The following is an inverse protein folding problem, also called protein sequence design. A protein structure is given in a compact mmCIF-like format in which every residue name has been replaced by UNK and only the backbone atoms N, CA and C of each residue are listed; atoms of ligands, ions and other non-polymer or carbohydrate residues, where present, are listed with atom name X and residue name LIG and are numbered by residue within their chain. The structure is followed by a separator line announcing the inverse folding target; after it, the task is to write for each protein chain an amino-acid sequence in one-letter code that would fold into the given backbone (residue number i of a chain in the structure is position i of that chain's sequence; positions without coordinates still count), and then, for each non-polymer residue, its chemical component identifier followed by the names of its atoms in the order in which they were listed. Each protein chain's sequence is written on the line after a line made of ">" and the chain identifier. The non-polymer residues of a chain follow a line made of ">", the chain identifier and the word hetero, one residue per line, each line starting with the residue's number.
data_IF_585694956444
#
_entry.id   IF_585694956444
#
_cell.length_a   1.000
_cell.length_b   1.000
_cell.length_c   1.000
_cell.angle_alpha   90.00
_cell.angle_beta   90.00
_cell.angle_gamma   90.00
#
_symmetry.space_group_name_H-M   'P 1'
#
loop_
_entity.id
_entity.type
_entity.pdbx_description
1 polymer ?
#
# COMPACT_ATOMS: atom_id res chain seq x y z
N UNK A 1 -5.75 -24.13 60.71
CA UNK A 1 -4.98 -24.54 61.95
C UNK A 1 -3.15 -24.70 61.43
N UNK A 2 -2.73 -23.93 61.99
CA UNK A 2 -0.80 -24.30 62.55
C UNK A 2 -0.15 -25.80 61.39
N UNK A 3 0.42 -25.41 60.90
CA UNK A 3 2.12 -25.44 61.09
C UNK A 3 2.67 -26.73 60.81
N UNK A 4 3.81 -26.71 59.92
CA UNK A 4 4.38 -27.81 59.54
C UNK A 4 6.00 -27.34 59.74
N UNK A 5 6.57 -27.94 60.99
CA UNK A 5 7.89 -27.24 60.80
C UNK A 5 9.05 -28.72 60.87
N UNK A 6 10.59 -28.58 60.76
CA UNK A 6 11.39 -29.48 61.24
C UNK A 6 12.13 -29.82 59.15
N UNK A 7 13.30 -29.56 58.99
CA UNK A 7 14.91 -29.04 59.94
C UNK A 7 15.89 -30.17 59.62
N UNK A 8 17.67 -29.75 58.82
CA UNK A 8 18.36 -30.34 58.75
C UNK A 8 18.53 -31.75 58.13
N UNK A 9 19.79 -31.99 57.86
CA UNK A 9 21.31 -31.50 57.25
C UNK A 9 22.05 -32.20 56.53
N UNK A 10 22.87 -32.09 55.47
CA UNK A 10 24.44 -32.57 55.97
C UNK A 10 25.23 -32.94 54.28
N UNK A 11 25.79 -32.38 53.96
CA UNK A 11 27.35 -31.92 54.31
C UNK A 11 28.25 -31.55 53.48
N UNK A 12 29.05 -30.71 53.34
CA UNK A 12 30.63 -30.45 52.66
C UNK A 12 30.83 -31.13 51.67
N UNK A 13 31.99 -30.66 50.82
CA UNK A 13 33.10 -29.80 50.46
C UNK A 13 33.34 -29.64 49.12
N UNK A 14 34.39 -28.12 49.02
CA UNK A 14 35.97 -28.09 48.67
C UNK A 14 36.40 -26.31 48.24
N UNK A 15 36.52 -25.50 49.45
CA UNK A 15 37.72 -24.66 49.30
C UNK A 15 37.74 -24.03 48.00
N UNK A 16 38.84 -22.39 48.37
CA UNK A 16 39.33 -22.20 49.71
C UNK A 16 38.68 -20.91 49.78
N UNK A 17 39.63 -20.02 51.30
CA UNK A 17 39.48 -18.69 51.76
C UNK A 17 40.28 -18.06 51.23
N UNK A 18 39.97 -16.27 50.96
CA UNK A 18 40.95 -15.46 51.13
C UNK A 18 39.98 -14.41 52.29
N UNK A 19 41.01 -14.42 53.18
CA UNK A 19 40.38 -13.34 54.27
C UNK A 19 39.55 -12.21 54.50
N UNK A 20 39.57 -11.17 55.66
CA UNK A 20 38.10 -9.84 55.18
C UNK A 20 38.78 -8.93 54.73
N UNK A 21 37.90 -7.84 54.08
CA UNK A 21 38.86 -6.36 53.96
C UNK A 21 37.92 -5.56 55.39
N UNK A 22 38.83 -4.60 55.79
CA UNK A 22 38.21 -4.32 57.25
C UNK A 22 36.76 -2.74 56.81
N UNK A 23 36.45 -2.77 57.63
CA UNK A 23 35.08 -1.17 57.64
C UNK A 23 33.78 -1.65 57.74
N UNK A 24 33.55 -2.74 58.68
CA UNK A 24 31.75 -2.44 58.96
C UNK A 24 31.90 -1.22 60.01
N UNK A 25 31.96 -0.33 60.16
CA UNK A 25 31.10 0.77 61.70
C UNK A 25 29.74 0.71 61.58
N UNK A 26 29.26 -0.56 62.84
CA UNK A 26 27.68 -0.50 63.45
C UNK A 26 27.77 1.35 63.57
N UNK A 27 26.49 2.30 63.09
CA UNK A 27 26.15 2.78 63.69
C UNK A 27 24.67 2.51 63.56
N UNK A 28 24.33 2.68 65.12
CA UNK A 28 22.76 2.24 65.52
C UNK A 28 22.08 3.74 65.07
N UNK A 29 21.82 4.11 64.67
CA UNK A 29 21.16 5.22 63.88
C UNK A 29 19.30 4.74 64.51
N UNK A 30 19.24 4.98 65.69
CA UNK A 30 17.27 5.55 65.82
C UNK A 30 16.77 6.22 64.70
N UNK A 31 15.78 5.91 63.73
CA UNK A 31 15.34 7.03 63.03
C UNK A 31 14.50 6.57 62.21
N UNK A 32 13.51 6.29 61.86
CA UNK A 32 12.32 5.92 60.44
C UNK A 32 13.21 6.40 59.18
N UNK A 33 13.94 5.26 58.93
CA UNK A 33 14.26 4.91 57.31
C UNK A 33 12.97 5.02 57.00
N UNK A 34 12.14 5.27 55.88
CA UNK A 34 10.81 4.96 55.71
C UNK A 34 11.19 3.94 54.44
N UNK A 35 11.06 3.01 54.81
CA UNK A 35 10.97 2.25 53.60
C UNK A 35 10.49 2.73 52.53
N UNK A 36 11.34 2.90 51.21
CA UNK A 36 10.96 4.12 50.13
C UNK A 36 9.68 3.44 49.35
N UNK A 37 8.29 4.16 49.63
CA UNK A 37 7.22 4.19 49.08
C UNK A 37 7.56 4.30 47.55
N UNK A 38 8.32 3.98 46.81
CA UNK A 38 8.78 3.99 45.83
C UNK A 38 7.91 3.01 44.94
N UNK A 39 6.55 2.45 45.36
CA UNK A 39 5.66 1.53 44.82
C UNK A 39 5.76 1.75 43.33
N UNK A 40 6.68 0.67 42.60
CA UNK A 40 6.10 0.00 41.38
C UNK A 40 4.97 0.56 40.93
N UNK A 41 4.61 2.17 40.58
CA UNK A 41 3.26 2.79 40.34
C UNK A 41 3.19 2.21 38.26
N UNK A 42 4.45 2.19 37.74
CA UNK A 42 4.37 1.07 36.20
C UNK A 42 3.64 0.12 36.51
N UNK A 43 3.83 -0.78 37.71
CA UNK A 43 3.05 -2.07 37.40
C UNK A 43 1.84 -1.97 37.47
N UNK A 44 1.30 -1.06 38.06
CA UNK A 44 0.17 -0.98 38.19
C UNK A 44 -0.62 -0.23 36.80
N UNK A 45 0.21 0.41 35.94
CA UNK A 45 -0.10 0.87 34.33
C UNK A 45 0.02 -0.07 33.71
N UNK A 46 0.68 -0.87 33.40
CA UNK A 46 1.14 -2.12 33.12
C UNK A 46 0.17 -3.40 33.49
N UNK A 47 -0.47 -3.47 34.41
CA UNK A 47 -2.05 -4.25 34.82
C UNK A 47 -3.08 -3.80 33.96
N UNK A 48 -3.09 -2.28 34.27
CA UNK A 48 -4.42 -1.65 33.41
C UNK A 48 -3.83 -1.56 31.95
N UNK A 49 -3.11 -1.65 31.49
CA UNK A 49 -2.83 -2.10 29.56
C UNK A 49 -3.48 -2.94 29.59
N UNK A 50 -3.01 -4.01 30.44
CA UNK A 50 -2.98 -5.79 29.88
C UNK A 50 -4.77 -5.85 29.85
N UNK A 51 -5.50 -5.07 31.25
CA UNK A 51 -7.01 -5.31 31.19
C UNK A 51 -7.99 -4.26 30.41
N UNK A 52 -7.32 -3.50 29.89
CA UNK A 52 -8.04 -2.33 28.98
C UNK A 52 -9.07 -2.73 28.24
N UNK A 53 -10.25 -2.67 28.70
CA UNK A 53 -11.37 -2.94 27.39
C UNK A 53 -11.67 -1.58 26.69
N UNK A 54 -11.43 -0.53 26.91
CA UNK A 54 -11.74 0.82 26.31
C UNK A 54 -10.54 1.22 25.54
N UNK A 55 -10.40 1.55 24.59
CA UNK A 55 -9.29 2.39 23.10
C UNK A 55 -9.31 3.30 24.35
N UNK A 56 -9.72 4.48 25.00
CA UNK A 56 -9.52 5.30 25.72
C UNK A 56 -8.33 5.11 27.17
N UNK A 57 -8.85 3.97 27.68
CA UNK A 57 -8.10 3.28 28.71
C UNK A 57 -6.61 2.54 28.53
N UNK A 58 -6.73 2.10 27.47
CA UNK A 58 -5.41 1.62 26.70
C UNK A 58 -4.43 2.59 26.18
N UNK A 59 -5.12 3.80 26.11
CA UNK A 59 -4.27 4.45 25.43
C UNK A 59 -3.27 5.35 26.80
N UNK A 60 -4.59 5.94 27.57
CA UNK A 60 -3.76 6.41 28.24
C UNK A 60 -3.32 5.33 29.42
N UNK A 61 -3.39 4.28 29.55
CA UNK A 61 -1.98 3.32 30.19
C UNK A 61 -0.97 2.91 29.41
N UNK A 62 -0.78 3.12 28.06
CA UNK A 62 0.37 3.00 27.58
C UNK A 62 1.11 4.56 27.52
N UNK A 63 0.75 5.55 27.06
CA UNK A 63 1.09 6.29 27.21
C UNK A 63 2.09 6.97 28.71
N UNK A 64 1.60 6.69 29.90
CA UNK A 64 2.01 6.65 31.30
C UNK A 64 3.30 5.42 31.35
N UNK A 65 3.11 4.49 30.59
CA UNK A 65 3.83 3.52 30.77
C UNK A 65 5.08 3.67 29.87
N UNK A 66 4.66 4.33 28.55
CA UNK A 66 5.83 4.60 27.93
C UNK A 66 6.84 6.03 28.29
N UNK A 67 5.97 6.88 28.92
CA UNK A 67 6.70 7.93 29.76
C UNK A 67 7.61 7.21 30.66
N UNK A 68 6.81 6.36 31.47
CA UNK A 68 8.04 6.03 32.92
C UNK A 68 9.40 4.94 32.00
N UNK A 69 8.95 4.33 30.77
CA UNK A 69 9.84 3.60 29.65
C UNK A 69 11.00 4.39 29.33
N UNK A 70 10.80 5.49 29.36
CA UNK A 70 11.89 6.49 29.03
C UNK A 70 13.62 6.61 29.56
N UNK A 71 13.40 6.02 30.84
CA UNK A 71 14.61 6.48 31.63
C UNK A 71 14.96 5.07 32.75
N UNK A 72 14.35 3.95 32.52
CA UNK A 72 14.55 2.80 33.48
C UNK A 72 14.16 1.87 32.76
N UNK A 73 15.29 0.61 32.48
CA UNK A 73 15.32 -0.57 31.92
C UNK A 73 14.02 -1.53 32.40
N UNK A 74 13.58 -1.51 33.46
CA UNK A 74 12.41 -2.07 34.42
C UNK A 74 11.16 -1.85 33.68
N UNK A 75 10.76 -0.53 33.81
CA UNK A 75 9.65 -0.06 32.79
C UNK A 75 9.46 0.04 31.48
N UNK A 76 10.36 -0.48 30.48
CA UNK A 76 10.48 -0.78 29.68
C UNK A 76 10.19 -2.17 29.43
N UNK A 77 10.73 -2.75 29.87
CA UNK A 77 10.47 -4.85 30.42
C UNK A 77 8.79 -4.52 30.71
N UNK A 78 8.40 -4.00 31.30
CA UNK A 78 7.00 -4.17 31.90
C UNK A 78 5.74 -3.50 30.70
N UNK A 79 6.52 -2.62 29.91
CA UNK A 79 5.63 -2.23 28.99
C UNK A 79 5.55 -3.43 27.95
N UNK A 80 6.92 -4.24 27.19
CA UNK A 80 6.97 -5.40 26.63
C UNK A 80 6.47 -6.49 27.27
N UNK A 81 6.00 -6.50 28.12
CA UNK A 81 5.09 -7.93 28.96
C UNK A 81 3.74 -7.01 28.60
N UNK A 82 3.15 -6.29 28.56
CA UNK A 82 1.95 -6.02 28.44
C UNK A 82 1.92 -5.88 27.49
N UNK A 83 2.64 -5.31 26.20
CA UNK A 83 2.19 -5.60 24.56
C UNK A 83 2.44 -7.31 24.34
N UNK A 84 3.06 -7.82 24.92
CA UNK A 84 2.87 -9.10 24.80
C UNK A 84 1.83 -10.09 25.26
N UNK A 85 1.53 -9.93 26.53
CA UNK A 85 0.41 -10.45 27.08
C UNK A 85 -1.07 -10.06 26.20
N UNK A 86 -1.36 -8.82 26.26
CA UNK A 86 -2.66 -8.34 25.05
C UNK A 86 -2.61 -9.05 23.46
N UNK A 87 -0.97 -8.93 22.70
CA UNK A 87 -0.81 -9.81 21.96
C UNK A 87 -1.21 -11.62 21.85
N UNK A 88 -0.90 -12.02 22.29
CA UNK A 88 -1.43 -13.36 22.64
C UNK A 88 -2.57 -13.37 23.30
N UNK A 89 -3.45 -12.37 23.59
CA UNK A 89 -4.95 -12.08 23.94
C UNK A 89 -5.49 -12.13 22.59
N UNK A 90 -5.15 -11.25 21.86
CA UNK A 90 -5.82 -11.14 20.29
C UNK A 90 -5.54 -12.40 19.69
N UNK A 91 -4.32 -12.93 19.51
CA UNK A 91 -3.86 -14.10 18.62
C UNK A 91 -4.92 -15.08 19.34
N UNK A 92 -5.55 -15.50 20.31
CA UNK A 92 -5.84 -16.48 20.93
C UNK A 92 -7.53 -16.15 20.33
N UNK A 93 -7.97 -14.90 20.55
CA UNK A 93 -8.98 -14.55 20.47
C UNK A 93 -9.68 -14.56 18.49
N UNK A 94 -8.45 -14.35 17.40
CA UNK A 94 -8.21 -14.12 16.14
C UNK A 94 -8.71 -15.64 16.09
N UNK A 95 -7.59 -16.81 16.39
CA UNK A 95 -7.75 -18.09 16.23
C UNK A 95 -8.72 -18.65 16.31
N UNK A 96 -9.71 -18.42 17.50
CA UNK A 96 -10.87 -18.92 18.48
C UNK A 96 -12.61 -18.38 17.16
N UNK A 97 -11.75 -17.20 16.50
CA UNK A 97 -12.84 -17.14 15.21
C UNK A 97 -13.62 -17.71 14.51
N UNK A 98 -12.59 -18.86 14.10
CA UNK A 98 -12.52 -19.81 12.81
C UNK A 98 -12.68 -19.05 11.82
N UNK A 99 -12.08 -17.95 11.18
CA UNK A 99 -12.03 -17.37 10.30
C UNK A 99 -11.68 -18.01 8.94
N UNK A 100 -11.01 -19.19 9.23
CA UNK A 100 -10.24 -19.96 7.85
C UNK A 100 -11.29 -20.52 7.41
N UNK A 101 -12.71 -21.34 7.93
CA UNK A 101 -13.72 -21.41 6.94
C UNK A 101 -14.59 -20.06 6.04
N UNK A 102 -14.36 -19.40 7.07
CA UNK A 102 -15.37 -17.98 6.35
C UNK A 102 -14.45 -17.57 5.57
N UNK A 103 -12.89 -17.60 5.54
CA UNK A 103 -12.61 -17.01 4.26
C UNK A 103 -11.94 -17.94 2.92
N UNK A 104 -11.91 -19.46 3.20
CA UNK A 104 -11.88 -20.56 2.25
C UNK A 104 -12.07 -20.19 0.50
N UNK A 105 -13.72 -19.77 0.71
CA UNK A 105 -13.70 -19.48 -1.02
C UNK A 105 -13.43 -18.03 -1.43
N UNK A 106 -13.06 -16.92 -0.50
CA UNK A 106 -12.25 -15.50 -0.89
C UNK A 106 -11.06 -16.04 -1.28
N UNK A 107 -9.87 -16.92 -0.51
CA UNK A 107 -8.49 -17.45 -0.69
C UNK A 107 -8.55 -18.35 -1.89
N UNK A 108 -9.33 -19.21 -2.19
CA UNK A 108 -9.92 -20.05 -3.44
C UNK A 108 -9.81 -18.93 -4.91
N UNK A 109 -10.80 -17.85 -4.52
CA UNK A 109 -10.41 -17.23 -5.62
C UNK A 109 -10.17 -16.31 -5.91
N UNK A 110 -8.94 -15.89 -4.79
CA UNK A 110 -7.93 -15.21 -4.81
C UNK A 110 -6.49 -15.88 -5.58
N UNK A 111 -6.06 -17.51 -5.45
CA UNK A 111 -5.78 -18.26 -6.42
C UNK A 111 -6.01 -18.21 -7.55
N UNK A 112 -7.51 -18.71 -7.89
CA UNK A 112 -7.92 -18.05 -9.14
C UNK A 112 -7.51 -16.93 -9.92
N UNK A 113 -8.06 -15.79 -9.40
CA UNK A 113 -7.48 -14.48 -9.53
C UNK A 113 -5.96 -13.90 -10.21
N UNK A 114 -4.86 -14.63 -9.42
CA UNK A 114 -3.49 -14.85 -9.74
C UNK A 114 -3.19 -15.68 -10.77
N UNK A 115 -3.49 -16.49 -10.90
CA UNK A 115 -3.74 -17.49 -11.97
C UNK A 115 -4.24 -16.92 -13.67
N UNK A 116 -5.30 -16.06 -13.42
CA UNK A 116 -5.70 -15.83 -14.26
C UNK A 116 -5.05 -14.47 -14.96
N UNK A 117 -4.19 -13.61 -13.80
CA UNK A 117 -3.25 -12.46 -14.35
C UNK A 117 -1.96 -13.11 -14.73
N UNK A 118 -1.74 -13.70 -14.36
CA UNK A 118 -0.69 -14.95 -14.98
C UNK A 118 -0.72 -14.89 -16.33
N UNK A 119 -1.73 -15.53 -16.32
CA UNK A 119 -2.58 -15.78 -17.91
C UNK A 119 -2.25 -14.73 -18.82
N UNK A 120 -3.21 -13.63 -18.32
CA UNK A 120 -3.19 -12.87 -18.84
C UNK A 120 -1.96 -11.65 -19.63
N UNK A 121 -1.01 -11.61 -18.45
CA UNK A 121 0.12 -11.01 -18.49
C UNK A 121 1.52 -11.57 -19.13
N UNK A 122 1.52 -12.82 -18.84
CA UNK A 122 2.64 -13.72 -19.65
C UNK A 122 2.32 -13.54 -21.54
N UNK A 123 1.21 -13.58 -22.17
CA UNK A 123 0.49 -13.01 -23.58
C UNK A 123 0.77 -11.25 -23.60
N UNK A 124 0.13 -10.73 -22.92
CA UNK A 124 0.09 -9.01 -23.29
C UNK A 124 2.03 -8.31 -23.33
N UNK A 125 2.82 -9.30 -22.35
CA UNK A 125 4.30 -8.82 -22.27
C UNK A 125 5.18 -9.62 -23.45
N UNK A 126 4.63 -10.70 -23.93
CA UNK A 126 5.55 -11.72 -24.96
C UNK A 126 5.69 -10.58 -26.22
N UNK A 127 6.65 -9.67 -26.48
CA UNK A 127 6.62 -8.68 -27.71
C UNK A 127 6.99 -9.83 -29.29
N UNK A 128 6.84 -11.34 -28.77
CA UNK A 128 6.72 -12.12 -30.04
C UNK A 128 5.65 -12.16 -30.82
N UNK A 129 5.01 -12.54 -30.01
CA UNK A 129 3.45 -13.58 -29.84
C UNK A 129 2.58 -12.25 -30.24
N UNK A 130 2.79 -11.15 -29.48
CA UNK A 130 1.76 -9.99 -29.23
C UNK A 130 2.65 -8.67 -29.57
N UNK A 131 3.49 -8.67 -30.97
CA UNK A 131 3.76 -8.11 -30.99
C UNK A 131 3.99 -6.65 -32.28
N UNK A 132 4.96 -5.52 -31.78
CA UNK A 132 5.03 -3.91 -32.69
C UNK A 132 6.18 -4.34 -33.62
N UNK A 133 5.84 -3.33 -34.64
CA UNK A 133 4.58 -2.68 -35.26
C UNK A 133 3.75 -3.75 -35.71
N UNK A 134 2.53 -3.97 -35.96
CA UNK A 134 1.83 -5.10 -36.13
C UNK A 134 0.42 -4.83 -36.96
N UNK A 135 0.93 -3.44 -38.05
CA UNK A 135 0.13 -3.00 -39.28
C UNK A 135 1.12 -3.03 -40.62
N UNK A 136 0.52 -3.15 -41.62
CA UNK A 136 1.32 -2.81 -42.54
C UNK A 136 1.72 -1.61 -43.17
N UNK A 137 2.68 -1.21 -43.55
CA UNK A 137 3.57 -1.50 -44.17
C UNK A 137 4.32 -2.48 -43.56
N UNK A 138 4.91 -2.36 -42.51
CA UNK A 138 5.87 -2.62 -41.43
C UNK A 138 6.10 -3.92 -41.08
N UNK A 139 5.11 -4.86 -41.51
CA UNK A 139 5.14 -6.61 -41.45
C UNK A 139 4.12 -7.01 -42.44
N UNK A 140 4.38 -8.11 -42.98
CA UNK A 140 3.54 -8.62 -43.62
C UNK A 140 2.36 -9.32 -43.62
N UNK A 141 1.34 -9.13 -44.85
CA UNK A 141 -0.15 -9.28 -44.43
C UNK A 141 -0.35 -10.76 -43.81
N UNK A 142 0.73 -11.64 -43.70
CA UNK A 142 0.02 -12.98 -43.52
C UNK A 142 0.78 -12.93 -41.32
N UNK A 143 1.71 -11.98 -41.47
CA UNK A 143 1.91 -11.89 -40.05
C UNK A 143 1.27 -10.43 -39.28
N UNK A 144 0.31 -9.92 -40.30
CA UNK A 144 -0.54 -8.91 -39.60
C UNK A 144 -1.43 -9.52 -39.31
N UNK A 145 -1.64 -10.69 -40.40
CA UNK A 145 -3.96 -11.36 -39.81
C UNK A 145 -3.12 -12.33 -38.44
N UNK A 146 -2.18 -12.50 -38.35
CA UNK A 146 -1.72 -13.43 -36.88
C UNK A 146 -1.69 -12.84 -35.42
N UNK A 147 -1.64 -11.14 -35.63
CA UNK A 147 -2.06 -10.03 -34.72
C UNK A 147 -3.65 -10.46 -34.55
N UNK A 148 -4.67 -10.10 -35.24
CA UNK A 148 -6.10 -10.20 -35.04
C UNK A 148 -6.17 -11.54 -34.26
N UNK A 149 -5.84 -12.61 -33.96
CA UNK A 149 -5.89 -14.07 -33.28
C UNK A 149 -5.49 -13.74 -31.80
N UNK A 150 -4.29 -12.95 -31.63
CA UNK A 150 -3.77 -12.74 -31.01
C UNK A 150 -4.48 -12.12 -29.84
N UNK A 151 -4.89 -11.14 -30.80
CA UNK A 151 -5.46 -10.00 -30.39
C UNK A 151 -7.16 -10.35 -29.25
N UNK A 152 -7.47 -10.86 -29.96
CA UNK A 152 -8.69 -11.77 -29.64
C UNK A 152 -8.69 -12.98 -28.31
N UNK A 153 -7.02 -13.39 -28.19
CA UNK A 153 -7.11 -14.38 -27.21
C UNK A 153 -6.69 -13.61 -25.79
N UNK A 154 -5.87 -12.21 -25.67
CA UNK A 154 -5.33 -11.29 -24.98
C UNK A 154 -6.89 -10.95 -24.12
N UNK A 155 -7.61 -10.49 -25.13
CA UNK A 155 -9.72 -9.97 -25.17
C UNK A 155 -10.00 -10.94 -24.21
N UNK A 156 -10.10 -12.21 -24.38
CA UNK A 156 -10.45 -13.62 -23.76
C UNK A 156 -9.45 -13.49 -22.55
N UNK A 157 -8.50 -13.62 -22.07
CA UNK A 157 -7.68 -13.83 -21.47
C UNK A 157 -7.95 -12.72 -20.12
N UNK A 158 -8.35 -11.55 -20.51
CA UNK A 158 -8.49 -10.38 -20.21
C UNK A 158 -10.08 -10.29 -19.41
N UNK A 159 -10.89 -10.72 -20.32
CA UNK A 159 -12.06 -10.91 -19.68
C UNK A 159 -12.79 -12.10 -18.57
N UNK A 160 -11.53 -13.01 -19.04
CA UNK A 160 -11.63 -14.38 -17.55
C UNK A 160 -11.36 -13.40 -16.60
N UNK A 161 -10.47 -12.38 -16.04
CA UNK A 161 -9.62 -11.79 -15.07
C UNK A 161 -10.57 -11.22 -14.52
N UNK A 162 -11.38 -9.82 -15.69
CA UNK A 162 -12.31 -9.18 -14.91
C UNK A 162 -13.86 -10.13 -14.41
N UNK A 163 -14.15 -11.70 -15.34
CA UNK A 163 -14.90 -12.22 -14.43
C UNK A 163 -14.70 -12.85 -12.86
N UNK A 164 -13.20 -12.96 -12.80
CA UNK A 164 -13.14 -13.13 -11.31
C UNK A 164 -13.01 -11.83 -10.44
N UNK A 165 -12.41 -11.19 -11.09
CA UNK A 165 -12.46 -9.60 -10.72
C UNK A 165 -13.75 -9.03 -9.80
N UNK A 166 -14.62 -8.67 -10.79
CA UNK A 166 -15.41 -8.22 -10.55
C UNK A 166 -16.97 -9.06 -9.48
N UNK A 167 -16.70 -10.24 -9.64
CA UNK A 167 -17.54 -11.20 -8.89
C UNK A 167 -17.01 -11.39 -7.27
N UNK A 168 -16.23 -10.82 -6.86
CA UNK A 168 -14.91 -10.68 -5.70
C UNK A 168 -16.07 -11.11 -4.90
N UNK A 169 -15.98 -12.43 -3.95
CA UNK A 169 -16.59 -12.79 -2.58
C UNK A 169 -16.14 -11.19 -1.74
N UNK A 170 -16.93 -11.45 -0.65
CA UNK A 170 -17.04 -10.01 0.17
C UNK A 170 -17.47 -10.96 1.86
N UNK A 171 -16.37 -10.98 2.39
CA UNK A 171 -16.39 -11.23 3.85
C UNK A 171 -16.89 -10.20 4.83
N UNK A 172 -17.99 -9.94 5.43
CA UNK A 172 -18.24 -9.07 6.08
C UNK A 172 -17.56 -9.03 7.79
N UNK A 173 -17.05 -7.90 8.04
CA UNK A 173 -16.28 -7.41 8.90
C UNK A 173 -17.49 -6.97 10.16
N UNK A 174 -17.53 -8.07 10.73
CA UNK A 174 -18.41 -7.68 12.02
C UNK A 174 -17.75 -7.37 13.19
N UNK A 175 -18.62 -6.79 14.21
CA UNK A 175 -18.36 -5.60 15.22
C UNK A 175 -17.11 -6.64 16.14
N UNK A 176 -16.84 -7.52 16.20
CA UNK A 176 -15.98 -8.43 17.31
C UNK A 176 -14.54 -8.34 16.45
N UNK A 177 -14.88 -8.96 14.98
CA UNK A 177 -13.51 -9.02 14.31
C UNK A 177 -12.70 -7.75 14.19
N UNK A 178 -13.71 -6.42 13.70
CA UNK A 178 -13.37 -4.48 13.42
C UNK A 178 -12.27 -4.63 14.76
N UNK A 179 -12.82 -4.78 15.79
CA UNK A 179 -12.23 -4.18 17.43
C UNK A 179 -10.87 -5.22 17.39
N UNK A 180 -11.40 -6.26 17.10
CA UNK A 180 -9.83 -7.09 17.14
C UNK A 180 -8.58 -6.77 16.29
N UNK A 181 -9.44 -5.90 15.00
CA UNK A 181 -7.94 -5.89 13.83
C UNK A 181 -7.90 -4.23 14.48
N UNK A 182 -8.25 -3.70 14.53
CA UNK A 182 -8.13 -1.98 15.57
C UNK A 182 -7.15 -2.37 16.74
N UNK A 183 -7.46 -3.45 17.39
CA UNK A 183 -6.11 -3.88 18.53
C UNK A 183 -4.80 -4.21 17.74
N UNK A 184 -4.72 -5.31 16.45
CA UNK A 184 -3.89 -6.06 16.27
C UNK A 184 -3.19 -4.68 15.56
N UNK A 185 -3.63 -4.03 14.39
CA UNK A 185 -3.12 -2.48 14.27
C UNK A 185 -2.08 -1.77 15.23
N UNK A 186 -3.18 -1.75 16.55
CA UNK A 186 -2.14 -0.93 17.06
C UNK A 186 -1.38 -1.15 18.02
N UNK A 187 -1.30 -2.49 17.97
CA UNK A 187 -0.15 -3.31 18.61
C UNK A 187 0.93 -3.35 17.62
N UNK A 188 0.79 -3.65 16.64
CA UNK A 188 2.08 -4.18 15.63
C UNK A 188 2.54 -2.80 15.41
N UNK A 189 1.92 -1.28 15.44
CA UNK A 189 2.49 -0.12 15.22
C UNK A 189 3.56 0.29 16.34
N UNK A 190 3.26 -0.64 17.71
CA UNK A 190 4.11 -0.50 19.01
C UNK A 190 5.21 -1.69 19.07
N UNK A 191 5.30 -2.51 18.07
CA UNK A 191 5.95 -3.52 18.51
C UNK A 191 7.39 -3.39 18.86
N UNK A 192 8.12 -2.10 18.28
CA UNK A 192 9.57 -1.85 18.86
C UNK A 192 9.44 -1.68 20.10
N UNK A 193 8.60 -1.70 20.79
CA UNK A 193 8.83 -2.07 22.32
C UNK A 193 9.09 -3.11 22.78
N UNK A 194 8.72 -4.36 21.96
CA UNK A 194 8.67 -5.59 22.44
C UNK A 194 10.33 -6.14 21.74
N UNK A 195 11.14 -6.74 22.98
CA UNK A 195 12.24 -7.15 22.40
C UNK A 195 11.86 -8.39 21.18
N UNK A 196 12.53 -8.46 19.89
CA UNK A 196 11.89 -9.58 19.59
C UNK A 196 10.75 -9.28 18.59
N UNK A 197 10.34 -8.50 18.87
CA UNK A 197 9.03 -7.43 18.21
C UNK A 197 7.87 -8.96 18.62
N UNK A 198 6.83 -8.44 18.04
CA UNK A 198 5.59 -9.30 18.23
C UNK A 198 5.55 -10.50 17.59
N UNK A 199 5.91 -11.60 17.96
CA UNK A 199 5.52 -12.90 16.88
C UNK A 199 3.95 -13.31 16.73
N UNK A 200 4.42 -13.33 15.28
CA UNK A 200 2.41 -14.23 15.05
C UNK A 200 2.99 -15.58 14.92
N UNK A 201 1.64 -16.40 16.09
CA UNK A 201 1.68 -18.15 16.31
C UNK A 201 2.01 -18.65 14.64
N UNK A 202 3.32 -19.59 14.38
CA UNK A 202 3.12 -20.34 13.25
C UNK A 202 1.99 -21.18 13.17
N UNK A 203 1.13 -21.78 14.10
CA UNK A 203 0.00 -22.61 13.77
C UNK A 203 -1.23 -21.57 12.89
N UNK A 204 -1.16 -20.60 12.46
CA UNK A 204 -2.07 -19.60 12.11
C UNK A 204 -1.20 -19.37 10.64
N UNK A 205 -2.15 -19.36 9.48
CA UNK A 205 -2.12 -18.55 8.65
C UNK A 205 -1.99 -17.37 8.55
N UNK A 206 0.02 -17.07 8.07
CA UNK A 206 0.41 -16.12 7.66
C UNK A 206 -0.60 -14.72 6.93
N UNK A 207 -1.68 -14.86 5.77
CA UNK A 207 -2.25 -13.67 5.35
C UNK A 207 -3.67 -13.09 6.87
N UNK A 208 -3.87 -14.24 7.91
CA UNK A 208 -4.26 -13.77 8.71
C UNK A 208 -3.56 -12.54 9.38
N UNK A 209 -3.01 -12.12 9.45
CA UNK A 209 -1.99 -10.94 10.10
C UNK A 209 -2.16 -9.73 9.23
N UNK A 210 -2.58 -9.98 7.78
CA UNK A 210 -2.89 -8.33 6.97
C UNK A 210 -3.85 -8.32 6.75
N UNK A 211 -5.04 -8.96 7.67
CA UNK A 211 -6.39 -8.48 7.77
C UNK A 211 -6.24 -7.11 7.51
N UNK A 212 -7.26 -5.98 6.77
CA UNK A 212 -7.38 -4.65 7.22
C UNK A 212 -8.11 -4.73 7.67
N UNK A 213 -7.80 -3.54 8.85
CA UNK A 213 -8.40 -2.71 10.23
C UNK A 213 -9.23 -1.75 9.37
N UNK A 214 -10.38 -1.10 9.92
CA UNK A 214 -11.35 -0.01 9.68
C UNK A 214 -12.05 -0.81 8.37
N UNK A 215 -11.93 -1.95 7.82
CA UNK A 215 -12.69 -2.14 6.59
C UNK A 215 -14.24 -2.77 6.79
N UNK A 216 -14.72 -2.44 6.48
CA UNK A 216 -16.54 -3.33 6.28
C UNK A 216 -16.68 -4.20 5.95
N UNK A 217 -15.80 -4.72 5.13
CA UNK A 217 -15.94 -6.11 3.86
C UNK A 217 -14.59 -6.23 3.90
N UNK A 218 -13.97 -7.52 3.69
CA UNK A 218 -12.50 -7.96 3.13
C UNK A 218 -13.02 -8.76 1.49
N UNK A 219 -12.47 -8.21 0.62
CA UNK A 219 -12.63 -9.36 -0.68
C UNK A 219 -11.37 -8.98 -1.28
N UNK A 220 -10.77 -9.29 -2.91
CA UNK A 220 -10.18 -9.11 -3.91
C UNK A 220 -9.56 -8.01 -3.81
N UNK A 221 -10.26 -7.16 -3.03
CA UNK A 221 -9.10 -5.53 -3.39
C UNK A 221 -8.23 -5.16 -2.48
N UNK A 222 -8.62 -5.80 -0.62
CA UNK A 222 -7.87 -6.00 -0.44
C UNK A 222 -7.25 -6.57 0.79
N UNK A 223 -7.38 -8.06 0.42
CA UNK A 223 -7.20 -9.01 1.09
C UNK A 223 -5.23 -9.22 0.78
N UNK A 224 -4.47 -9.12 1.40
CA UNK A 224 -2.79 -9.37 1.60
C UNK A 224 -2.97 -10.47 2.05
N UNK A 225 -2.38 -11.47 1.00
CA UNK A 225 -1.08 -12.83 1.67
C UNK A 225 -0.24 -12.74 2.65
N UNK A 226 0.79 -11.71 2.57
CA UNK A 226 2.13 -11.78 2.63
C UNK A 226 2.15 -9.79 3.21
N UNK A 227 3.33 -10.09 3.99
CA UNK A 227 3.53 -8.63 4.05
C UNK A 227 3.92 -7.83 2.75
N UNK A 228 4.50 -7.59 1.65
CA UNK A 228 5.18 -7.41 0.26
C UNK A 228 3.43 -6.48 0.34
N UNK A 229 2.66 -7.89 -0.07
CA UNK A 229 1.26 -7.88 -0.78
C UNK A 229 0.85 -6.14 -0.14
N UNK A 230 0.85 -6.24 1.60
CA UNK A 230 0.06 -5.42 2.50
C UNK A 230 0.51 -4.34 1.89
N UNK A 231 1.93 -4.07 2.02
CA UNK A 231 2.24 -2.80 1.95
C UNK A 231 1.97 -2.43 0.76
N UNK A 232 2.02 -2.68 -0.40
CA UNK A 232 1.57 -2.11 -1.65
C UNK A 232 -0.02 -1.74 -2.00
N UNK A 233 -1.16 -2.92 -1.20
CA UNK A 233 -2.00 -2.80 -1.17
C UNK A 233 -2.14 -1.11 -0.24
N UNK A 234 -1.86 -0.61 0.89
CA UNK A 234 -1.94 0.46 1.57
C UNK A 234 -0.98 1.44 0.94
N UNK A 235 0.03 1.36 0.07
CA UNK A 235 0.45 2.26 -0.95
C UNK A 235 -0.49 2.82 -1.68
N UNK A 236 -0.59 1.42 -2.70
CA UNK A 236 -2.26 1.90 -3.83
C UNK A 236 -3.52 2.94 -3.18
N UNK A 237 -3.82 2.51 -1.94
CA UNK A 237 -4.71 3.34 -1.45
C UNK A 237 -4.07 5.16 -1.34
N UNK A 238 -2.82 4.58 -0.99
CA UNK A 238 -2.94 6.36 -0.81
C UNK A 238 -2.54 6.92 -2.14
N UNK A 239 -1.84 6.24 -2.91
CA UNK A 239 -1.94 6.89 -4.25
C UNK A 239 -3.17 7.35 -5.26
N UNK A 240 -3.80 6.62 -4.55
CA UNK A 240 -5.63 6.76 -5.15
C UNK A 240 -6.09 8.35 -4.43
N UNK A 241 -5.88 8.32 -2.45
CA UNK A 241 -6.32 9.31 -2.08
C UNK A 241 -5.55 10.72 -2.70
N UNK A 242 -4.24 10.55 -2.87
CA UNK A 242 -3.68 11.52 -3.05
C UNK A 242 -4.05 12.05 -4.70
N UNK A 243 -4.23 11.14 -5.39
CA UNK A 243 -4.92 11.91 -6.41
C UNK A 243 -5.82 12.74 -6.47
N UNK A 244 -6.91 12.20 -5.66
CA UNK A 244 -8.40 12.80 -5.26
C UNK A 244 -7.75 14.32 -4.48
N UNK A 245 -6.77 14.39 -3.45
CA UNK A 245 -6.65 15.14 -3.04
C UNK A 245 -6.19 16.07 -3.47
N UNK A 246 -4.59 15.81 -4.15
CA UNK A 246 -4.63 17.12 -5.20
C UNK A 246 -5.37 17.53 -5.92
N UNK A 247 -6.31 16.67 -6.98
CA UNK A 247 -7.69 17.57 -8.11
C UNK A 247 -8.20 18.22 -6.80
N UNK A 248 -8.49 17.85 -5.42
CA UNK A 248 -9.46 18.60 -4.93
C UNK A 248 -9.32 20.30 -4.41
N UNK A 249 -7.68 19.88 -4.09
CA UNK A 249 -6.84 21.32 -3.52
C UNK A 249 -7.07 22.30 -5.09
N UNK A 250 -6.79 21.48 -6.37
CA UNK A 250 -7.25 22.56 -7.91
C UNK A 250 -8.52 22.71 -7.85
N UNK A 251 -8.49 24.17 -7.50
CA UNK A 251 -9.98 25.21 -7.23
C UNK A 251 -9.92 25.01 -8.82
N UNK A 252 -11.82 24.69 -9.47
CA UNK A 252 -12.25 25.06 -10.69
C UNK A 252 -12.44 26.21 -10.94
N UNK A 253 -12.30 26.66 -12.01
CA UNK A 253 -12.11 28.38 -12.42
C UNK A 253 -13.23 29.45 -12.05
N UNK A 254 -12.87 30.43 -11.41
CA UNK A 254 -13.76 31.04 -11.24
C UNK A 254 -14.58 31.96 -12.21
N UNK A 255 -15.64 31.99 -12.41
CA UNK A 255 -16.73 33.05 -13.18
C UNK A 255 -15.94 34.62 -13.45
N UNK A 256 -14.54 34.94 -14.31
CA UNK A 256 -14.34 35.96 -14.40
C UNK A 256 -12.27 35.71 -13.57
N UNK A 257 -11.84 35.27 -14.77
CA UNK A 257 -10.04 34.83 -14.30
C UNK A 257 -9.43 35.86 -15.62
N UNK A 258 -8.13 36.20 -15.05
CA UNK A 258 -7.37 36.90 -16.35
C UNK A 258 -6.71 36.22 -17.20
N UNK A 259 -5.99 36.40 -18.66
CA UNK A 259 -5.50 35.19 -19.37
C UNK A 259 -4.31 34.58 -18.72
N UNK A 260 -3.48 35.08 -17.95
CA UNK A 260 -2.81 34.74 -16.88
C UNK A 260 -3.22 33.29 -16.27
N UNK A 261 -4.36 33.63 -15.60
CA UNK A 261 -5.11 32.39 -14.47
C UNK A 261 -5.10 31.36 -15.56
N UNK A 262 -5.94 31.68 -16.60
CA UNK A 262 -6.30 30.98 -17.12
C UNK A 262 -5.50 29.79 -18.68
N UNK A 263 -4.21 30.41 -18.31
CA UNK A 263 -3.41 29.17 -18.65
C UNK A 263 -2.53 28.53 -17.36
N UNK A 264 -2.57 29.19 -15.96
CA UNK A 264 -2.58 28.31 -15.13
C UNK A 264 -3.03 27.00 -14.90
N UNK A 265 -4.83 27.55 -14.97
CA UNK A 265 -6.07 26.82 -15.38
C UNK A 265 -5.92 25.47 -16.34
N UNK A 266 -5.28 25.68 -17.39
CA UNK A 266 -4.88 24.59 -18.32
C UNK A 266 -4.04 23.42 -17.78
N UNK A 267 -3.19 23.97 -16.72
CA UNK A 267 -2.20 22.55 -16.23
C UNK A 267 -3.22 21.82 -15.45
N UNK A 268 -4.47 21.85 -15.07
CA UNK A 268 -4.83 21.23 -14.20
C UNK A 268 -6.11 20.20 -15.08
N UNK A 269 -6.16 18.86 -14.45
CA UNK A 269 -7.06 18.01 -15.50
C UNK A 269 -8.80 18.11 -15.89
N UNK A 270 -9.41 17.84 -16.62
CA UNK A 270 -10.74 18.14 -16.35
C UNK A 270 -11.10 16.86 -16.00
N UNK A 271 -13.00 16.88 -16.01
CA UNK A 271 -13.26 15.41 -15.35
C UNK A 271 -12.83 14.28 -16.11
N UNK A 272 -13.05 14.06 -17.28
CA UNK A 272 -12.64 13.29 -18.48
C UNK A 272 -11.68 12.88 -18.49
N UNK A 273 -10.48 13.92 -18.09
CA UNK A 273 -9.09 13.28 -17.82
C UNK A 273 -8.64 12.63 -16.49
N UNK A 274 -9.45 13.47 -15.61
CA UNK A 274 -9.51 12.37 -13.94
C UNK A 274 -9.94 11.64 -14.25
N UNK A 275 -11.46 11.01 -14.89
CA UNK A 275 -11.62 9.85 -15.31
C UNK A 275 -10.81 8.62 -15.88
N UNK A 276 -10.00 9.34 -16.59
CA UNK A 276 -8.79 8.42 -18.00
C UNK A 276 -7.59 7.44 -16.56
N UNK A 277 -7.22 8.54 -16.10
CA UNK A 277 -6.40 8.49 -14.50
C UNK A 277 -6.62 7.55 -13.65
N UNK A 278 -8.54 7.61 -13.32
CA UNK A 278 -9.26 6.27 -12.63
C UNK A 278 -9.39 5.22 -13.14
N UNK A 279 -10.25 5.47 -14.49
CA UNK A 279 -9.55 3.98 -15.56
C UNK A 279 -9.00 3.16 -15.48
N UNK A 280 -7.46 3.76 -15.82
CA UNK A 280 -6.25 3.08 -16.24
C UNK A 280 -5.31 2.51 -14.94
N UNK A 281 -5.90 3.17 -13.43
CA UNK A 281 -5.55 2.76 -12.13
C UNK A 281 -6.44 1.44 -11.62
N UNK A 282 -7.78 1.74 -12.07
CA UNK A 282 -8.46 0.03 -11.77
C UNK A 282 -8.24 -0.56 -12.78
N UNK A 283 -7.67 -0.47 -13.94
CA UNK A 283 -7.60 -1.80 -14.75
C UNK A 283 -6.12 -2.23 -13.95
N UNK A 284 -5.16 -1.29 -14.05
CA UNK A 284 -3.97 -1.59 -13.35
C UNK A 284 -3.60 -2.69 -11.98
N UNK A 285 -4.56 -1.77 -11.08
CA UNK A 285 -5.18 -2.91 -10.03
C UNK A 285 -5.78 -4.43 -10.01
N UNK A 286 -6.40 -4.26 -11.20
CA UNK A 286 -7.24 -5.77 -11.91
C UNK A 286 -6.52 -6.59 -12.75
N UNK A 287 -5.32 -6.13 -13.23
CA UNK A 287 -4.10 -7.04 -13.58
C UNK A 287 -2.63 -7.34 -12.49
N UNK A 288 -2.99 -6.55 -10.67
CA UNK A 288 -2.29 -6.47 -10.22
C UNK A 288 -0.98 -5.97 -10.00
N UNK A 289 -1.05 -4.42 -11.06
CA UNK A 289 -0.01 -3.48 -10.67
C UNK A 289 -0.60 -2.96 -9.99
N UNK A 290 0.59 -1.68 -9.62
CA UNK A 290 0.59 -0.86 -8.58
C UNK A 290 -0.56 0.95 -9.11
N UNK A 291 -1.33 0.77 -8.70
CA UNK A 291 -2.19 2.04 -8.72
C UNK A 291 -0.87 3.00 -9.05
N UNK A 292 -1.06 4.26 -10.13
CA UNK A 292 -0.19 5.83 -10.32
C UNK A 292 -0.67 6.66 -9.42
N UNK A 293 0.09 7.29 -8.90
CA UNK A 293 0.04 8.91 -8.46
C UNK A 293 0.11 9.74 -9.94
N UNK A 294 -0.87 10.93 -9.87
CA UNK A 294 -0.80 12.23 -10.89
C UNK A 294 -0.05 12.60 -10.98
N UNK A 295 1.09 13.43 -11.84
CA UNK A 295 2.05 14.32 -11.79
C UNK A 295 1.47 15.52 -12.90
N UNK A 296 0.95 17.33 -12.43
CA UNK A 296 0.82 17.91 -13.24
C UNK A 296 2.09 18.21 -14.15
N UNK A 297 2.93 17.55 -14.22
CA UNK A 297 4.27 18.11 -15.23
C UNK A 297 3.59 17.04 -16.17
N UNK A 298 3.57 16.02 -16.05
CA UNK A 298 3.23 15.04 -17.18
C UNK A 298 2.10 15.62 -17.69
N UNK A 299 0.87 16.16 -16.90
CA UNK A 299 -0.42 16.85 -17.50
C UNK A 299 -0.04 17.85 -18.92
N UNK A 300 0.65 18.53 -18.14
CA UNK A 300 0.92 19.97 -19.03
C UNK A 300 1.37 19.17 -20.65
N UNK A 301 2.57 18.54 -20.42
CA UNK A 301 3.17 18.27 -21.19
C UNK A 301 2.18 16.65 -22.50
N UNK A 302 1.15 16.73 -21.24
CA UNK A 302 0.38 15.83 -22.91
C UNK A 302 -0.08 16.83 -23.19
N UNK A 303 -1.34 17.48 -22.50
CA UNK A 303 -2.10 18.39 -22.88
C UNK A 303 -1.39 19.44 -24.65
N UNK A 304 -0.38 20.07 -23.86
CA UNK A 304 0.84 20.22 -25.19
C UNK A 304 0.69 19.83 -26.20
N UNK A 305 0.94 18.00 -25.99
CA UNK A 305 0.90 16.80 -27.22
C UNK A 305 -0.31 16.84 -28.02
N UNK A 306 -1.58 16.60 -26.81
CA UNK A 306 -2.75 16.39 -28.05
C UNK A 306 -3.03 18.27 -28.63
N UNK A 307 -2.91 18.85 -28.28
CA UNK A 307 -2.86 20.15 -29.08
C UNK A 307 -2.30 20.68 -29.76
N UNK A 308 -1.06 20.00 -29.87
CA UNK A 308 -0.39 20.09 -31.18
C UNK A 308 -0.97 19.01 -32.23
N UNK A 309 -1.39 18.10 -32.16
CA UNK A 309 -1.80 16.62 -32.66
C UNK A 309 -2.75 17.37 -33.42
N UNK A 310 -3.97 18.27 -33.00
CA UNK A 310 -5.27 18.40 -33.20
C UNK A 310 -5.25 19.58 -34.02
N UNK A 311 -4.21 20.66 -33.51
CA UNK A 311 -3.77 21.36 -34.41
C UNK A 311 -3.05 21.80 -35.57
N UNK A 312 -2.47 20.77 -36.04
CA UNK A 312 -1.42 20.60 -37.14
C UNK A 312 -2.13 19.27 -37.95
N UNK A 313 -3.02 18.52 -37.35
CA UNK A 313 -3.63 17.21 -37.90
C UNK A 313 -2.28 16.07 -37.95
N UNK A 314 -1.41 16.29 -37.59
CA UNK A 314 -0.12 15.10 -37.61
C UNK A 314 -0.55 14.23 -35.93
N UNK A 315 -1.06 13.01 -36.70
CA UNK A 315 -1.05 12.53 -35.23
C UNK A 315 0.11 11.24 -35.26
N UNK A 316 0.94 11.34 -33.84
CA UNK A 316 1.79 10.28 -33.75
C UNK A 316 2.72 10.65 -32.25
N UNK A 317 3.43 10.27 -31.94
CA UNK A 317 4.17 10.46 -30.73
C UNK A 317 5.41 11.68 -31.15
N UNK A 318 5.85 11.83 -32.11
CA UNK A 318 6.51 12.85 -32.25
C UNK A 318 6.12 14.21 -33.14
N UNK A 319 6.55 15.39 -32.74
CA UNK A 319 6.47 16.89 -33.60
C UNK A 319 7.21 16.99 -34.48
N UNK A 320 7.43 17.88 -35.54
CA UNK A 320 7.93 17.90 -37.08
C UNK A 320 9.43 17.88 -36.66
N UNK A 321 9.36 19.52 -35.76
CA UNK A 321 10.53 20.24 -35.29
C UNK A 321 10.92 21.27 -34.35
N UNK A 322 12.02 21.27 -33.31
CA UNK A 322 11.67 22.25 -32.19
C UNK A 322 12.08 21.60 -31.08
N UNK A 323 11.92 21.84 -29.92
CA UNK A 323 12.19 21.50 -28.30
C UNK A 323 11.40 20.39 -27.96
N UNK A 324 10.34 20.32 -28.63
CA UNK A 324 9.29 19.48 -28.27
C UNK A 324 8.88 18.05 -28.82
N UNK A 325 9.98 17.83 -29.76
CA UNK A 325 10.03 16.42 -31.16
C UNK A 325 9.81 15.06 -30.26
N UNK A 326 10.13 14.72 -29.15
CA UNK A 326 9.97 13.66 -28.61
C UNK A 326 8.83 13.78 -27.57
N UNK A 327 8.49 12.69 -26.82
CA UNK A 327 7.80 12.61 -25.61
C UNK A 327 8.43 13.14 -24.80
N UNK A 328 9.63 12.43 -24.21
CA UNK A 328 10.65 13.29 -23.22
C UNK A 328 10.84 14.32 -23.59
N UNK A 329 11.53 14.76 -24.66
CA UNK A 329 11.56 16.08 -24.83
C UNK A 329 10.54 17.23 -24.02
N UNK A 330 9.14 17.09 -24.49
CA UNK A 330 8.28 17.20 -24.37
C UNK A 330 8.10 17.54 -22.58
N UNK A 331 8.37 16.61 -21.93
CA UNK A 331 8.09 15.98 -20.54
C UNK A 331 9.45 17.00 -19.69
N UNK A 332 10.64 16.98 -20.41
CA UNK A 332 11.58 17.55 -19.68
C UNK A 332 11.72 19.56 -19.86
N UNK A 333 11.27 19.82 -20.52
CA UNK A 333 10.72 21.17 -21.07
C UNK A 333 9.84 21.71 -19.82
N UNK A 334 9.16 20.99 -19.22
CA UNK A 334 7.97 21.29 -18.40
C UNK A 334 8.76 20.66 -17.02
N UNK A 335 10.01 20.30 -16.70
CA UNK A 335 10.69 20.14 -15.50
C UNK A 335 10.49 18.77 -15.49
N UNK A 336 9.71 17.79 -16.29
CA UNK A 336 9.55 16.35 -15.59
C UNK A 336 10.58 16.03 -16.07
N UNK A 337 11.74 14.94 -15.73
CA UNK A 337 12.87 14.65 -16.03
C UNK A 337 13.06 13.18 -16.35
N UNK A 338 11.81 12.38 -15.93
CA UNK A 338 11.84 11.01 -15.38
C UNK A 338 10.86 10.36 -16.28
N UNK A 339 10.71 10.98 -17.60
CA UNK A 339 9.53 10.16 -18.53
C UNK A 339 10.22 8.85 -19.30
N UNK A 340 9.14 8.15 -19.39
CA UNK A 340 9.65 6.61 -19.76
C UNK A 340 8.75 6.05 -21.25
N UNK A 341 7.39 6.45 -21.41
CA UNK A 341 6.54 5.87 -22.57
C UNK A 341 5.17 6.99 -22.60
N UNK A 342 4.13 7.03 -23.59
CA UNK A 342 3.50 7.65 -23.80
C UNK A 342 2.65 6.67 -24.87
N UNK A 343 1.24 6.47 -24.65
CA UNK A 343 -0.28 6.71 -25.40
C UNK A 343 -0.87 7.34 -25.71
N UNK A 344 -0.84 7.40 -26.88
CA UNK A 344 -1.58 8.61 -28.02
C UNK A 344 -2.91 7.57 -28.18
N UNK A 345 -4.05 8.87 -28.80
CA UNK A 345 -5.53 7.75 -29.52
C UNK A 345 -6.05 9.24 -30.01
N UNK A 346 -6.46 8.56 -30.83
CA UNK A 346 -7.71 9.75 -31.85
C UNK A 346 -8.61 9.02 -32.43
N UNK A 347 -9.99 9.18 -32.14
CA UNK A 347 -10.97 9.07 -32.92
C UNK A 347 -12.23 9.19 -32.24
N UNK A 348 -12.01 9.59 -30.26
CA UNK A 348 -13.35 9.65 -29.48
C UNK A 348 -12.62 10.72 -28.34
N UNK A 349 -13.27 11.67 -27.74
CA UNK A 349 -13.32 12.29 -26.93
C UNK A 349 -13.18 11.30 -24.97
N UNK A 350 -14.24 10.58 -25.67
CA UNK A 350 -14.05 9.43 -24.43
C UNK A 350 -13.13 9.08 -23.88
N UNK A 351 -12.83 8.90 -22.11
CA UNK A 351 -11.37 8.32 -21.87
C UNK A 351 -11.65 6.87 -21.44
N UNK A 352 -12.96 6.30 -21.85
CA UNK A 352 -12.97 4.38 -21.66
C UNK A 352 -12.93 4.17 -22.85
N UNK A 353 -13.54 4.86 -24.26
CA UNK A 353 -12.89 4.55 -25.36
C UNK A 353 -11.45 4.74 -25.83
N UNK A 354 -10.72 5.44 -25.40
CA UNK A 354 -9.11 5.77 -25.23
C UNK A 354 -8.74 4.82 -24.94
N UNK A 355 -8.96 4.36 -23.71
CA UNK A 355 -8.34 3.51 -22.93
C UNK A 355 -8.56 1.66 -23.85
N UNK A 356 -9.67 1.39 -24.04
CA UNK A 356 -10.02 0.53 -24.79
C UNK A 356 -9.29 0.25 -25.87
N UNK A 357 -9.08 1.20 -26.86
CA UNK A 357 -8.05 1.90 -27.45
C UNK A 357 -6.68 1.82 -27.43
N UNK A 358 -6.12 1.61 -26.13
CA UNK A 358 -4.80 1.21 -25.96
C UNK A 358 -4.65 0.02 -25.52
N UNK A 359 -6.01 -1.03 -24.56
CA UNK A 359 -5.59 -2.30 -24.39
C UNK A 359 -5.76 -2.92 -25.96
N UNK A 360 -6.07 -2.35 -26.75
CA UNK A 360 -6.21 -3.34 -28.28
C UNK A 360 -4.91 -2.98 -29.31
N UNK A 361 -4.17 -2.32 -28.72
CA UNK A 361 -2.45 -2.36 -29.12
C UNK A 361 -1.24 -2.36 -28.39
N UNK A 362 -0.57 -3.61 -28.90
CA UNK A 362 0.48 -4.10 -28.11
C UNK A 362 1.23 -3.21 -27.63
N UNK A 363 1.69 -2.27 -28.06
CA UNK A 363 2.75 -1.36 -27.73
C UNK A 363 1.74 -0.27 -26.49
N UNK A 364 0.84 -0.25 -26.62
CA UNK A 364 -0.01 1.02 -25.56
C UNK A 364 -0.55 -0.29 -24.78
N UNK A 365 -1.06 -1.06 -25.20
CA UNK A 365 -1.25 -2.07 -23.76
C UNK A 365 0.06 -2.20 -22.28
N UNK A 366 0.83 -2.33 -23.38
CA UNK A 366 2.08 -2.97 -22.42
C UNK A 366 2.44 -1.77 -21.52
N UNK A 367 2.42 -0.47 -22.03
CA UNK A 367 2.52 0.85 -21.42
C UNK A 367 1.08 1.05 -20.20
N UNK A 368 0.40 0.47 -20.42
CA UNK A 368 -0.78 0.54 -19.16
C UNK A 368 -0.34 -0.17 -18.36
N UNK A 369 -0.04 -1.16 -18.25
CA UNK A 369 0.81 -2.28 -16.94
C UNK A 369 2.13 -2.66 -16.41
N UNK A 370 3.05 -1.50 -17.66
CA UNK A 370 4.19 -1.42 -17.40
C UNK A 370 4.36 -1.69 -15.75
N UNK A 371 5.12 -2.67 -15.11
CA UNK A 371 5.67 -2.76 -13.74
C UNK A 371 5.93 -1.26 -12.79
N UNK A 372 6.58 -0.66 -13.66
CA UNK A 372 8.08 0.35 -12.93
C UNK A 372 7.61 1.73 -13.06
N UNK A 373 6.01 2.08 -13.56
CA UNK A 373 5.82 3.32 -13.78
C UNK A 373 5.08 3.95 -12.27
N UNK A 374 5.31 5.32 -11.60
CA UNK A 374 5.00 5.46 -10.66
C UNK A 374 4.05 6.58 -10.43
N UNK A 375 4.43 7.15 -11.78
CA UNK A 375 3.23 8.15 -12.29
C UNK A 375 2.76 8.47 -13.46
N UNK A 376 1.71 9.05 -13.52
CA UNK A 376 0.83 9.12 -14.95
C UNK A 376 0.55 10.51 -15.19
N UNK A 377 -0.44 10.76 -16.26
CA UNK A 377 -1.10 11.79 -16.34
C UNK A 377 -1.71 11.52 -18.12
N UNK A 378 -2.69 11.98 -17.67
CA UNK A 378 -3.74 11.78 -19.56
C UNK A 378 -4.35 13.24 -19.89
N UNK A 379 -4.63 13.64 -20.79
CA UNK A 379 -4.79 15.01 -21.25
C UNK A 379 -5.38 14.58 -22.72
N UNK A 380 -6.68 15.51 -23.12
CA UNK A 380 -7.31 15.29 -24.25
C UNK A 380 -7.65 16.81 -24.97
N UNK A 381 -7.52 16.75 -26.02
CA UNK A 381 -7.88 18.54 -27.11
C UNK A 381 -8.54 17.66 -28.31
N UNK A 382 -9.76 17.88 -28.19
CA UNK A 382 -11.07 17.36 -29.40
C UNK A 382 -11.15 15.85 -29.15
N UNK A 383 -10.71 14.90 -30.22
CA UNK A 383 -10.98 13.78 -30.44
C UNK A 383 -9.42 12.94 -30.13
N UNK A 384 -8.26 13.67 -29.38
CA UNK A 384 -7.03 13.47 -29.26
C UNK A 384 -6.85 13.15 -27.87
N UNK A 385 -6.29 11.97 -27.59
CA UNK A 385 -5.72 11.77 -26.25
C UNK A 385 -4.38 11.56 -26.17
N UNK A 386 -3.58 12.35 -24.96
CA UNK A 386 -2.28 11.93 -24.81
C UNK A 386 -2.31 11.51 -23.58
N UNK A 387 -1.72 9.86 -22.76
CA UNK A 387 -1.25 9.80 -22.09
C UNK A 387 0.33 9.64 -21.35
N UNK A 388 0.85 10.10 -20.60
CA UNK A 388 2.19 10.22 -20.11
C UNK A 388 2.45 9.30 -18.90
N UNK A 389 3.77 9.01 -18.75
CA UNK A 389 4.06 7.82 -17.51
C UNK A 389 5.45 8.33 -16.95
N UNK A 390 5.79 8.29 -16.35
CA UNK A 390 7.07 8.20 -15.43
C UNK A 390 7.32 7.75 -14.16
N UNK A 391 8.63 7.61 -13.61
CA UNK A 391 8.90 6.97 -12.64
C UNK A 391 9.86 7.64 -11.67
N UNK A 392 9.64 8.81 -11.45
CA UNK A 392 10.15 10.01 -9.90
C UNK A 392 8.94 9.34 -9.18
N UNK A 393 10.40 10.04 -7.91
CA UNK A 393 9.64 9.27 -6.44
C UNK A 393 9.50 10.05 -5.95
N UNK A 394 9.14 11.51 -6.13
CA UNK A 394 8.63 12.87 -5.53
C UNK A 394 7.64 12.51 -4.60
N UNK A 395 6.14 11.70 -5.48
CA UNK A 395 5.14 11.53 -4.84
C UNK A 395 5.19 9.98 -3.84
N UNK A 396 6.18 9.17 -3.86
CA UNK A 396 6.32 7.56 -3.13
C UNK A 396 6.82 8.23 -2.01
N UNK A 397 7.29 9.36 -1.84
CA UNK A 397 8.15 9.77 -0.39
C UNK A 397 6.75 10.59 0.89
N UNK A 398 5.86 10.37 0.05
CA UNK A 398 4.75 11.23 0.31
C UNK A 398 3.25 10.12 0.85
N UNK A 399 3.61 8.65 0.27
CA UNK A 399 2.86 7.49 0.29
C UNK A 399 3.72 6.98 1.69
#
# INVERSE_FOLDING_TARGET
>A
MRFLLLIFASWLASWPLVGPLPGVSFIQADGDVPVTRVTFEWLEWRDRLIQAKHTADRDAAFEALAEAASDPSEARVALGEALTARWQAAMASLQGMGLEHKFERLLAQRTELDQVRKHALDLIEDEQTYFYPYRQPEVTAEKAATYFKVQQEVDQRVRALEGVWNKSLKVKVGKPLAALLEEIEWLDARSNFVKGGLAFPESMPEWMRYLPAGQAQIDLTNLALDRTEARRLLRDRKALAYNEATWAACKLPRRNQTEEEQKQTAQFPNEAEREQVRVTNAYRLMMGRRALTWDPRLQEAAHGHSDYQTRTGNFGHFQEDGPTKTPFDRMRLVGYMRGVSENCSKGSGDPKTAHVGWCHSSGHHRNLIEANHLQMASATSGDVWTQNYGVDTVAESQL
#
